data_IF_383317298474
#
_entry.id   IF_383317298474
#
_cell.length_a   1.000
_cell.length_b   1.000
_cell.length_c   1.000
_cell.angle_alpha   90.00
_cell.angle_beta   90.00
_cell.angle_gamma   90.00
#
_symmetry.space_group_name_H-M   'P 1'
#
loop_
_entity.id
_entity.type
_entity.pdbx_description
1 polymer ?
#
# COMPACT_ATOMS: atom_id res chain seq x y z
N UNK A 1 -0.50 46.81 -14.94
CA UNK A 1 -1.94 46.05 -13.88
C UNK A 1 -2.89 45.03 -14.35
N UNK A 2 -2.77 44.95 -16.00
CA UNK A 2 -2.99 43.97 -16.47
C UNK A 2 -3.02 42.75 -16.46
N UNK A 3 -1.24 42.34 -16.33
CA UNK A 3 -0.75 40.72 -16.25
C UNK A 3 -1.13 40.41 -14.91
N UNK A 4 -1.21 41.58 -13.99
CA UNK A 4 -1.14 40.58 -12.31
C UNK A 4 -2.72 40.35 -12.06
N UNK A 5 -3.96 40.76 -12.97
CA UNK A 5 -4.73 40.25 -13.06
C UNK A 5 -5.60 39.13 -13.73
N UNK A 6 -4.66 39.02 -15.15
CA UNK A 6 -4.96 37.51 -15.87
C UNK A 6 -4.40 36.67 -15.00
N UNK A 7 -3.25 36.90 -14.51
CA UNK A 7 -2.45 35.67 -13.37
C UNK A 7 -3.65 35.36 -12.22
N UNK A 8 -3.70 36.20 -11.29
CA UNK A 8 -5.47 35.38 -10.51
C UNK A 8 -6.21 35.02 -11.09
N UNK A 9 -6.71 36.15 -12.48
CA UNK A 9 -8.25 34.76 -12.97
C UNK A 9 -7.77 33.83 -13.50
N UNK A 10 -6.46 33.41 -14.13
CA UNK A 10 -6.14 32.10 -14.48
C UNK A 10 -6.04 30.62 -12.98
N UNK A 11 -5.62 31.30 -11.83
CA UNK A 11 -5.36 30.71 -10.65
C UNK A 11 -6.32 30.27 -10.03
N UNK A 12 -7.70 31.43 -10.22
CA UNK A 12 -8.58 31.21 -9.51
C UNK A 12 -9.67 30.39 -10.23
N UNK A 13 -9.62 29.71 -12.02
CA UNK A 13 -10.55 29.43 -12.44
C UNK A 13 -9.80 27.90 -12.45
N UNK A 14 -8.03 27.79 -12.12
CA UNK A 14 -7.55 26.57 -11.48
C UNK A 14 -8.01 25.82 -10.75
N UNK A 15 -7.95 26.76 -9.47
CA UNK A 15 -8.53 26.07 -8.50
C UNK A 15 -10.24 25.59 -8.42
N UNK A 16 -11.15 26.41 -9.19
CA UNK A 16 -12.71 26.19 -9.37
C UNK A 16 -12.92 24.94 -10.53
N UNK A 17 -11.82 24.57 -10.80
CA UNK A 17 -11.69 23.65 -11.76
C UNK A 17 -10.92 22.12 -11.06
N UNK A 18 -10.59 22.20 -10.28
CA UNK A 18 -9.64 21.32 -9.42
C UNK A 18 -11.44 20.91 -8.19
N UNK A 19 -11.82 22.17 -8.09
CA UNK A 19 -13.20 21.86 -7.04
C UNK A 19 -13.86 20.79 -7.40
N UNK A 20 -14.24 21.36 -9.05
CA UNK A 20 -15.74 20.83 -9.79
C UNK A 20 -14.89 19.28 -10.00
N UNK A 21 -14.11 18.91 -10.40
CA UNK A 21 -13.48 17.48 -10.24
C UNK A 21 -13.63 16.69 -8.99
N UNK A 22 -13.18 17.62 -8.18
CA UNK A 22 -13.33 16.65 -6.82
C UNK A 22 -14.75 16.18 -6.36
N UNK A 23 -16.15 17.39 -6.73
CA UNK A 23 -17.27 17.32 -6.53
C UNK A 23 -17.64 16.16 -7.31
N UNK A 24 -17.65 16.11 -9.04
CA UNK A 24 -17.90 14.80 -9.21
C UNK A 24 -17.08 13.77 -8.87
N UNK A 25 -15.73 13.42 -8.82
CA UNK A 25 -15.42 12.04 -7.76
C UNK A 25 -16.23 11.56 -6.61
N UNK A 26 -16.83 12.52 -5.72
CA UNK A 26 -17.16 12.17 -5.00
C UNK A 26 -18.44 12.25 -5.07
N UNK A 27 -19.47 12.37 -5.58
CA UNK A 27 -20.63 11.89 -6.06
C UNK A 27 -20.73 10.44 -6.86
N UNK A 28 -20.05 10.39 -7.56
CA UNK A 28 -19.34 9.35 -8.25
C UNK A 28 -19.36 7.68 -7.09
N UNK A 29 -18.41 8.59 -6.38
CA UNK A 29 -18.34 7.51 -5.25
C UNK A 29 -19.38 7.08 -4.33
N UNK A 30 -20.33 8.06 -4.02
CA UNK A 30 -21.42 8.24 -3.39
C UNK A 30 -22.72 7.54 -4.08
N UNK A 31 -22.79 7.41 -5.42
CA UNK A 31 -23.56 6.85 -6.26
C UNK A 31 -23.23 5.29 -6.06
N UNK A 32 -21.89 4.82 -6.28
CA UNK A 32 -21.72 3.17 -6.28
C UNK A 32 -21.78 2.70 -4.91
N UNK A 33 -21.10 3.66 -3.80
CA UNK A 33 -21.45 2.81 -2.30
C UNK A 33 -23.04 2.95 -2.05
N UNK A 34 -23.98 3.01 -2.96
CA UNK A 34 -25.40 2.43 -3.10
C UNK A 34 -25.26 0.98 -3.11
N UNK A 35 -24.73 0.64 -3.94
CA UNK A 35 -25.06 -1.11 -4.67
C UNK A 35 -24.47 -2.03 -3.24
N UNK A 36 -25.11 -3.00 -2.99
CA UNK A 36 -24.73 -3.66 -1.76
C UNK A 36 -23.10 -4.41 -2.22
N UNK A 37 -22.24 -4.03 -1.12
CA UNK A 37 -20.91 -4.88 -0.99
C UNK A 37 -20.72 -6.26 -1.46
N UNK A 38 -19.09 -6.24 -1.57
CA UNK A 38 -18.86 -8.03 -2.39
C UNK A 38 -17.95 -8.21 -1.94
N UNK A 39 -17.64 -9.20 -0.43
CA UNK A 39 -16.46 -9.51 -0.44
C UNK A 39 -15.26 -9.48 -1.33
N UNK A 40 -13.93 -8.94 -0.88
CA UNK A 40 -13.04 -9.12 -2.13
C UNK A 40 -11.44 -9.54 -1.10
N UNK A 41 -10.55 -10.83 -1.29
CA UNK A 41 -9.73 -10.72 -1.18
C UNK A 41 -8.95 -10.47 -2.16
N UNK A 42 -7.33 -10.07 -1.20
CA UNK A 42 -6.22 -9.95 -2.29
C UNK A 42 -4.62 -10.43 -1.53
N UNK A 43 -3.89 -10.33 -2.23
CA UNK A 43 -2.46 -10.95 -1.95
C UNK A 43 -1.86 -9.82 -2.85
N UNK A 44 -0.95 -9.21 -2.55
CA UNK A 44 0.48 -8.09 -2.89
C UNK A 44 1.64 -8.44 -2.63
N UNK A 45 2.51 -8.56 -3.36
CA UNK A 45 3.93 -8.29 -3.48
C UNK A 45 4.27 -7.15 -3.61
N UNK A 46 5.08 -6.31 -2.75
CA UNK A 46 5.54 -4.94 -2.99
C UNK A 46 6.85 -4.48 -2.99
N UNK A 47 7.60 -4.97 -4.09
CA UNK A 47 9.00 -4.24 -3.80
C UNK A 47 9.45 -2.69 -4.13
N UNK A 48 10.07 -2.44 -3.43
CA UNK A 48 10.90 -1.23 -3.69
C UNK A 48 12.85 -1.32 -3.00
N UNK A 49 13.46 -0.33 -3.72
CA UNK A 49 14.93 -0.33 -4.08
C UNK A 49 15.53 0.16 -2.80
N UNK A 50 15.46 -0.26 -1.88
CA UNK A 50 15.67 0.31 -0.16
C UNK A 50 17.53 0.26 -0.16
N UNK A 51 18.13 1.09 0.00
CA UNK A 51 19.36 1.24 0.14
C UNK A 51 20.18 0.18 -0.90
N UNK A 52 19.95 0.18 -2.24
CA UNK A 52 21.05 -0.84 -2.86
C UNK A 52 19.95 -2.50 -3.07
N UNK A 53 18.98 -2.72 -1.79
CA UNK A 53 18.62 -3.52 -1.64
C UNK A 53 17.38 -4.16 -2.24
N UNK A 54 16.64 -5.42 -2.69
CA UNK A 54 15.58 -5.78 -3.00
C UNK A 54 14.59 -5.89 -2.14
N UNK A 55 14.30 -4.87 -1.70
CA UNK A 55 13.05 -5.50 -0.76
C UNK A 55 11.89 -5.64 -1.14
N UNK A 56 11.46 -6.72 -0.55
CA UNK A 56 10.00 -7.16 -0.77
C UNK A 56 9.78 -7.30 0.44
N UNK A 57 7.91 -7.02 0.50
CA UNK A 57 6.97 -6.93 1.35
C UNK A 57 6.09 -7.66 0.86
N UNK A 58 5.32 -8.60 1.80
CA UNK A 58 4.01 -9.10 1.35
C UNK A 58 2.96 -8.61 2.30
N UNK A 59 1.85 -8.51 1.12
CA UNK A 59 0.48 -8.03 1.91
C UNK A 59 -0.81 -9.24 2.15
N UNK A 60 -1.62 -9.51 2.91
CA UNK A 60 -2.72 -10.10 3.08
C UNK A 60 -4.12 -8.34 3.19
N UNK A 61 -4.69 -8.81 2.18
CA UNK A 61 -6.40 -7.66 2.42
C UNK A 61 -7.50 -8.24 2.45
N UNK A 62 -8.28 -7.81 3.17
CA UNK A 62 -9.54 -8.21 2.98
C UNK A 62 -10.20 -7.25 2.79
N UNK A 63 -11.65 -7.01 2.23
CA UNK A 63 -12.39 -5.61 1.98
C UNK A 63 -13.60 -6.05 0.84
N UNK A 64 -14.04 -4.68 1.00
CA UNK A 64 -15.16 -4.95 0.42
C UNK A 64 -15.39 -3.82 -0.92
N UNK A 65 -15.76 -4.42 -1.91
CA UNK A 65 -16.21 -3.76 -3.17
C UNK A 65 -17.47 -3.31 -3.58
N UNK A 66 -17.75 -1.89 -3.88
CA UNK A 66 -19.29 -1.29 -4.04
C UNK A 66 -18.77 -1.53 -5.78
N UNK A 67 -20.00 -1.88 -6.76
CA UNK A 67 -20.22 -1.53 -7.99
C UNK A 67 -19.13 -1.93 -8.88
N UNK A 68 -17.99 -2.70 -8.31
CA UNK A 68 -16.97 -2.99 -9.12
C UNK A 68 -15.83 -1.87 -9.33
N UNK A 69 -16.10 -0.79 -8.31
CA UNK A 69 -15.47 0.87 -8.58
C UNK A 69 -14.80 1.33 -7.13
N UNK A 70 -15.39 1.19 -6.39
CA UNK A 70 -14.89 1.41 -4.98
C UNK A 70 -14.33 0.25 -3.78
N UNK A 71 -13.84 0.54 -3.33
CA UNK A 71 -12.87 -0.52 -2.33
C UNK A 71 -12.60 -0.26 -1.11
N UNK A 72 -12.64 -0.77 -0.31
CA UNK A 72 -12.02 -0.17 1.37
C UNK A 72 -11.88 -1.42 1.58
N UNK A 73 -10.78 -1.41 2.98
CA UNK A 73 -11.00 -2.36 3.78
C UNK A 73 -9.60 -1.92 5.00
N UNK A 74 -9.51 -3.58 5.14
CA UNK A 74 -8.11 -3.78 6.08
C UNK A 74 -7.41 -4.79 6.00
N UNK A 75 -5.47 -4.36 5.82
CA UNK A 75 -4.62 -5.37 5.42
C UNK A 75 -3.68 -5.55 6.47
N UNK A 76 -2.74 -6.81 6.52
CA UNK A 76 -1.52 -6.29 7.39
C UNK A 76 -0.31 -7.34 6.37
N UNK A 77 0.94 -6.20 6.43
CA UNK A 77 1.71 -6.03 5.45
C UNK A 77 2.96 -6.19 6.56
N UNK A 78 3.87 -7.08 5.95
CA UNK A 78 4.99 -7.60 6.35
C UNK A 78 6.28 -7.78 5.47
N UNK A 79 7.75 -7.45 6.08
CA UNK A 79 8.67 -7.36 5.60
C UNK A 79 8.91 -8.98 5.15
N UNK A 80 9.31 -9.91 4.13
CA UNK A 80 9.54 -10.76 3.98
C UNK A 80 10.87 -10.96 3.84
N UNK A 81 11.83 -10.03 3.39
CA UNK A 81 13.10 -10.04 3.23
C UNK A 81 13.75 -9.55 4.14
N UNK A 82 14.67 -10.02 4.71
CA UNK A 82 15.42 -9.60 6.03
C UNK A 82 16.55 -8.17 5.13
N UNK A 83 16.24 -7.16 6.03
CA UNK A 83 16.93 -6.11 5.20
C UNK A 83 18.33 -6.24 6.55
N UNK A 84 19.34 -6.45 5.88
CA UNK A 84 20.70 -6.98 6.65
C UNK A 84 21.78 -5.43 6.60
N UNK A 85 21.99 -5.09 7.42
CA UNK A 85 23.19 -4.17 7.73
C UNK A 85 24.40 -4.01 8.74
N UNK A 86 25.15 -3.86 8.57
CA UNK A 86 26.22 -4.03 9.67
C UNK A 86 26.22 -2.71 10.31
N UNK A 87 26.12 -2.88 11.73
CA UNK A 87 26.08 -1.70 12.86
C UNK A 87 27.31 -2.18 13.80
N UNK A 88 27.66 -0.87 14.33
CA UNK A 88 28.68 -1.15 15.30
C UNK A 88 27.98 -0.93 16.77
N UNK A 89 27.82 -2.04 17.83
CA UNK A 89 27.15 -2.39 18.98
C UNK A 89 28.62 -2.59 19.87
N UNK A 90 28.77 -1.80 21.26
CA UNK A 90 29.36 -1.80 22.76
C UNK A 90 29.01 -3.05 23.17
N UNK A 91 29.18 -4.03 23.35
CA UNK A 91 29.51 -5.44 23.71
C UNK A 91 29.99 -5.81 24.91
N UNK A 92 30.44 -5.87 26.23
CA UNK A 92 31.05 -6.42 27.01
C UNK A 92 32.73 -5.31 27.23
N UNK A 93 32.31 -3.83 26.70
CA UNK A 93 33.59 -3.25 26.53
C UNK A 93 34.11 -2.98 25.30
N UNK A 94 33.93 -4.15 24.36
CA UNK A 94 34.10 -3.79 23.22
C UNK A 94 33.24 -3.06 22.15
N UNK A 95 33.53 -2.72 21.29
CA UNK A 95 32.72 -2.23 20.01
C UNK A 95 33.20 -3.32 18.87
N UNK A 96 31.99 -4.28 18.37
CA UNK A 96 31.64 -4.75 17.11
C UNK A 96 31.47 -4.72 15.98
N UNK A 97 31.70 -5.18 15.22
CA UNK A 97 30.59 -5.15 13.98
C UNK A 97 29.91 -6.17 14.06
N UNK A 98 28.30 -5.93 13.88
CA UNK A 98 27.54 -7.04 13.93
C UNK A 98 26.39 -7.15 12.68
N UNK A 99 26.39 -8.17 12.84
CA UNK A 99 25.27 -8.03 11.18
C UNK A 99 23.83 -8.03 11.74
N UNK A 100 22.84 -6.65 11.50
CA UNK A 100 21.57 -6.16 12.15
C UNK A 100 20.55 -6.86 11.46
N UNK A 101 19.06 -7.12 11.48
CA UNK A 101 18.40 -7.61 10.81
C UNK A 101 17.01 -7.05 10.67
N UNK A 102 16.40 -6.53 10.12
CA UNK A 102 15.19 -5.38 10.68
C UNK A 102 13.93 -6.51 9.94
N UNK A 103 13.11 -6.03 11.02
CA UNK A 103 11.41 -6.69 10.55
C UNK A 103 10.87 -5.76 10.80
N UNK A 104 10.18 -5.89 9.88
CA UNK A 104 8.52 -4.56 9.63
C UNK A 104 7.07 -4.92 9.61
N UNK A 105 6.53 -4.98 10.30
CA UNK A 105 5.00 -4.99 10.06
C UNK A 105 3.83 -3.76 10.62
N UNK A 106 2.79 -4.10 9.80
CA UNK A 106 2.10 -2.84 9.89
C UNK A 106 0.53 -3.37 9.22
N UNK A 107 -0.23 -3.31 10.08
CA UNK A 107 -1.82 -3.02 9.67
C UNK A 107 -1.85 -1.44 8.23
N UNK A 108 -2.75 -2.05 7.87
CA UNK A 108 -2.81 -0.92 6.69
C UNK A 108 -4.62 -1.24 6.02
N UNK A 109 -5.17 -0.15 6.49
CA UNK A 109 -6.42 0.51 6.45
C UNK A 109 -5.67 0.92 4.75
N UNK A 110 -6.76 0.68 3.44
CA UNK A 110 -6.60 1.04 2.39
C UNK A 110 -8.36 1.66 1.99
N UNK A 111 -7.74 2.50 0.33
CA UNK A 111 -8.80 2.78 0.13
C UNK A 111 -8.65 2.88 -1.33
N UNK A 112 -9.63 2.10 -2.35
CA UNK A 112 -9.32 2.45 -3.20
C UNK A 112 -10.28 2.61 -4.78
N UNK A 113 -9.85 3.24 -5.98
CA UNK A 113 -11.08 3.81 -7.09
C UNK A 113 -10.86 3.14 -8.25
N UNK A 114 -11.49 2.28 -8.82
CA UNK A 114 -11.47 2.23 -9.78
C UNK A 114 -11.74 2.89 -11.47
N UNK A 115 -11.25 4.14 -11.89
CA UNK A 115 -11.65 4.74 -12.99
C UNK A 115 -11.60 4.15 -14.20
N UNK A 116 -11.03 3.47 -14.73
CA UNK A 116 -11.21 2.26 -15.86
C UNK A 116 -11.76 0.90 -15.59
N UNK A 117 -12.40 0.38 -16.42
CA UNK A 117 -12.74 -1.07 -16.60
C UNK A 117 -13.46 -0.91 -17.79
N UNK A 118 -12.71 -1.86 -18.58
CA UNK A 118 -13.10 -1.75 -20.10
C UNK A 118 -12.76 -3.87 -20.16
N UNK A 119 -14.09 -4.64 -20.25
CA UNK A 119 -13.65 -6.13 -20.27
C UNK A 119 -13.52 -6.73 -19.77
N UNK A 120 -12.04 -7.04 -19.59
CA UNK A 120 -11.33 -7.83 -18.27
C UNK A 120 -9.92 -6.95 -17.78
N UNK A 121 -10.17 -5.94 -18.36
CA UNK A 121 -8.91 -5.03 -17.78
C UNK A 121 -9.57 -3.53 -16.72
N UNK A 122 -8.98 -3.53 -15.66
CA UNK A 122 -9.02 -2.37 -14.66
C UNK A 122 -8.10 -1.83 -14.39
N UNK A 123 -7.89 -0.45 -14.10
CA UNK A 123 -7.18 0.54 -13.98
C UNK A 123 -7.48 1.49 -12.54
N UNK A 124 -6.92 1.08 -11.17
CA UNK A 124 -7.33 1.52 -10.03
C UNK A 124 -6.25 2.48 -9.72
N UNK A 125 -6.79 3.09 -8.42
CA UNK A 125 -5.94 4.17 -7.82
C UNK A 125 -6.05 3.57 -6.29
N UNK A 126 -5.21 2.57 -5.61
CA UNK A 126 -5.60 2.35 -4.49
C UNK A 126 -4.57 3.40 -3.48
N UNK A 127 -5.29 3.52 -2.71
CA UNK A 127 -4.01 4.38 -1.30
C UNK A 127 -4.26 3.39 -0.10
N UNK A 128 -3.18 3.40 0.22
CA UNK A 128 -3.37 2.69 1.97
C UNK A 128 -2.61 3.64 3.04
N UNK A 129 -2.79 3.74 3.85
CA UNK A 129 -2.13 4.15 5.10
C UNK A 129 -1.63 2.67 6.37
N UNK A 130 -0.09 2.62 6.42
CA UNK A 130 0.23 1.60 7.15
C UNK A 130 0.60 2.35 8.44
N UNK A 131 0.20 1.42 10.06
CA UNK A 131 0.77 1.62 10.99
C UNK A 131 0.75 0.68 11.51
N UNK A 132 2.17 0.66 12.59
CA UNK A 132 2.65 -0.67 13.33
C UNK A 132 4.04 -0.24 13.44
N UNK A 133 4.73 -1.28 13.60
CA UNK A 133 6.24 -1.26 14.31
C UNK A 133 7.63 -2.15 13.67
N UNK A 134 8.78 -1.43 13.62
CA UNK A 134 10.05 -2.42 13.40
C UNK A 134 10.74 -2.45 14.02
N UNK A 135 11.56 -3.27 14.77
CA UNK A 135 12.41 -3.87 15.45
C UNK A 135 13.94 -4.31 14.26
N UNK A 136 15.18 -3.98 15.04
CA UNK A 136 16.64 -4.23 14.44
C UNK A 136 16.94 -5.30 15.37
N UNK A 137 17.25 -6.47 15.35
CA UNK A 137 17.75 -7.38 15.82
C UNK A 137 19.19 -7.54 15.44
N UNK A 138 19.88 -7.94 16.51
CA UNK A 138 21.32 -9.05 16.01
C UNK A 138 21.77 -9.81 17.23
N UNK A 139 22.37 -10.83 16.35
CA UNK A 139 23.01 -12.07 17.59
C UNK A 139 24.14 -11.49 18.40
N UNK A 140 23.82 -11.74 19.59
CA UNK A 140 25.08 -11.23 20.98
C UNK A 140 26.84 -12.48 20.44
N UNK A 141 27.75 -12.51 21.23
CA UNK A 141 28.58 -13.06 21.12
C UNK A 141 28.03 -14.41 21.64
N UNK A 142 26.61 -14.85 22.62
CA UNK A 142 26.57 -16.14 23.16
C UNK A 142 25.53 -16.59 21.92
N UNK A 143 25.38 -15.93 20.63
CA UNK A 143 24.12 -16.38 19.65
C UNK A 143 22.81 -15.87 20.02
N UNK A 144 22.32 -15.11 21.23
CA UNK A 144 20.95 -14.82 21.70
C UNK A 144 20.50 -14.09 21.01
N UNK A 145 19.34 -14.19 20.58
CA UNK A 145 19.12 -12.72 19.58
C UNK A 145 18.56 -11.16 20.82
N UNK A 146 19.05 -10.35 20.37
CA UNK A 146 19.06 -9.02 21.19
C UNK A 146 18.28 -7.97 20.06
N UNK A 147 17.77 -7.22 20.82
CA UNK A 147 16.91 -6.31 20.09
C UNK A 147 17.82 -4.65 20.08
N UNK A 148 18.04 -4.05 18.90
CA UNK A 148 18.75 -2.84 19.21
C UNK A 148 18.25 -1.62 19.11
N UNK A 149 17.01 -2.22 18.02
CA UNK A 149 16.10 -0.72 18.31
C UNK A 149 14.85 -1.30 18.45
N UNK A 150 13.64 -0.56 18.64
CA UNK A 150 12.03 -0.14 18.33
C UNK A 150 11.63 0.91 18.01
N UNK A 151 11.35 1.04 16.52
CA UNK A 151 10.43 2.06 16.01
C UNK A 151 8.97 2.19 16.33
N UNK A 152 8.65 2.66 16.07
CA UNK A 152 6.95 3.24 15.29
C UNK A 152 6.90 3.24 13.66
N UNK A 153 6.08 2.80 12.93
CA UNK A 153 6.24 3.39 11.68
C UNK A 153 4.97 3.66 11.15
N UNK A 154 4.73 4.73 10.71
CA UNK A 154 3.18 5.53 9.94
C UNK A 154 3.95 5.51 8.38
N UNK A 155 2.95 4.63 7.66
CA UNK A 155 3.41 4.99 6.26
C UNK A 155 2.29 5.41 5.28
N UNK A 156 2.53 6.26 4.78
CA UNK A 156 1.80 6.47 3.33
C UNK A 156 1.85 5.92 1.93
N UNK A 157 1.14 5.75 1.24
CA UNK A 157 1.16 4.63 -0.09
C UNK A 157 0.31 4.89 -1.31
N UNK A 158 -0.17 5.68 -1.70
CA UNK A 158 -0.62 5.91 -2.95
C UNK A 158 -0.08 5.14 -3.93
N UNK A 159 -0.70 4.64 -4.59
CA UNK A 159 -0.30 3.49 -5.96
C UNK A 159 -0.93 3.61 -7.62
N UNK A 160 -0.84 3.48 -8.41
CA UNK A 160 -1.55 2.72 -9.64
C UNK A 160 -1.41 1.63 -9.84
N UNK A 161 -2.43 1.38 -10.01
CA UNK A 161 -2.73 -0.39 -10.68
C UNK A 161 -3.41 -0.76 -11.44
N UNK A 162 -2.92 -1.54 -12.42
CA UNK A 162 -3.43 -1.83 -13.89
C UNK A 162 -3.83 -3.58 -13.47
N UNK A 163 -5.22 -3.98 -13.51
CA UNK A 163 -5.36 -5.21 -13.07
C UNK A 163 -6.15 -5.90 -15.11
N UNK A 164 -5.92 -7.63 -14.95
CA UNK A 164 -6.19 -7.94 -15.51
C UNK A 164 -7.49 -9.28 -14.98
N UNK A 165 -8.60 -9.40 -15.40
CA UNK A 165 -9.41 -10.49 -15.04
C UNK A 165 -9.50 -11.76 -16.05
N UNK A 166 -8.54 -12.60 -15.28
CA UNK A 166 -8.71 -13.96 -16.11
C UNK A 166 -8.94 -14.92 -15.90
N UNK A 167 -10.28 -15.08 -15.00
CA UNK A 167 -11.01 -15.89 -14.54
C UNK A 167 -12.28 -15.13 -13.95
N UNK A 168 -13.27 -16.02 -14.11
CA UNK A 168 -14.30 -15.31 -13.24
C UNK A 168 -14.46 -14.67 -11.89
N UNK A 169 -13.07 -15.36 -11.09
CA UNK A 169 -13.21 -15.12 -9.51
C UNK A 169 -11.51 -14.64 -9.25
N UNK A 170 -11.07 -14.20 -10.37
CA UNK A 170 -9.26 -14.10 -10.30
C UNK A 170 -8.84 -13.28 -10.96
N UNK A 171 -8.16 -12.17 -10.74
CA UNK A 171 -7.48 -10.92 -11.41
C UNK A 171 -5.74 -11.19 -11.20
N UNK A 172 -5.15 -11.00 -11.76
CA UNK A 172 -3.44 -10.96 -11.31
C UNK A 172 -3.58 -9.49 -11.88
N UNK A 173 -2.46 -8.53 -11.18
CA UNK A 173 -2.36 -6.81 -11.77
C UNK A 173 -0.99 -6.55 -10.88
N UNK A 174 -0.29 -5.82 -11.92
CA UNK A 174 0.75 -4.64 -11.67
C UNK A 174 0.43 -3.31 -11.60
N UNK A 175 1.48 -2.73 -10.37
CA UNK A 175 1.20 -1.14 -10.47
C UNK A 175 2.82 -0.82 -9.90
N UNK A 176 2.83 0.66 -9.82
CA UNK A 176 3.51 1.46 -9.16
C UNK A 176 2.93 2.61 -8.39
N UNK A 177 4.18 2.93 -7.05
CA UNK A 177 3.35 3.66 -6.06
C UNK A 177 4.86 4.40 -5.71
N UNK A 178 4.42 5.04 -4.75
CA UNK A 178 5.40 5.44 -3.69
C UNK A 178 4.71 5.67 -2.54
N UNK A 179 6.00 5.12 -1.54
CA UNK A 179 6.16 4.93 -0.33
C UNK A 179 6.79 6.10 0.38
N UNK A 180 6.10 7.25 1.35
CA UNK A 180 6.25 7.76 2.44
C UNK A 180 6.54 7.14 3.54
N UNK A 181 7.22 7.21 4.34
CA UNK A 181 7.35 6.55 5.80
C UNK A 181 7.78 7.67 6.55
N UNK A 182 7.03 8.04 7.61
CA UNK A 182 7.34 8.62 8.49
C UNK A 182 7.45 7.98 10.34
N UNK A 183 8.95 7.92 10.99
CA UNK A 183 9.07 7.59 11.61
C UNK A 183 9.84 8.42 12.88
N UNK A 184 9.50 8.10 13.97
CA UNK A 184 10.50 8.72 15.29
C UNK A 184 11.58 8.40 15.18
N UNK A 185 12.54 7.44 14.18
CA UNK A 185 13.63 7.48 14.13
C UNK A 185 14.45 7.58 12.91
N UNK A 186 16.12 7.62 13.20
CA UNK A 186 16.60 7.97 11.65
C UNK A 186 17.18 6.92 10.61
N UNK A 187 15.65 6.07 10.44
CA UNK A 187 15.27 5.16 9.23
C UNK A 187 14.24 5.63 8.12
N UNK A 188 14.51 7.37 8.48
CA UNK A 188 13.39 7.98 7.34
C UNK A 188 14.02 8.04 6.11
N UNK A 189 14.57 8.49 5.89
CA UNK A 189 15.81 8.68 4.34
C UNK A 189 15.91 7.27 3.33
N UNK A 190 16.08 6.30 4.27
CA UNK A 190 15.69 4.93 3.28
C UNK A 190 14.89 4.10 3.20
N UNK A 191 13.59 4.65 3.28
CA UNK A 191 12.38 4.14 3.33
C UNK A 191 11.41 4.74 2.69
N UNK A 192 11.52 5.55 1.98
CA UNK A 192 10.90 6.30 1.49
C UNK A 192 11.48 5.83 0.02
N UNK A 193 10.67 5.44 -0.91
CA UNK A 193 10.80 4.79 -2.42
C UNK A 193 9.86 4.80 -3.00
N UNK A 194 10.33 4.86 -4.72
CA UNK A 194 9.07 3.94 -5.70
C UNK A 194 8.70 2.74 -5.22
N UNK A 195 7.54 1.67 -5.28
CA UNK A 195 7.72 0.42 -5.41
C UNK A 195 6.66 0.25 -6.36
N UNK A 196 7.22 -0.94 -6.60
CA UNK A 196 6.00 -1.84 -7.53
C UNK A 196 5.58 -2.79 -6.86
N UNK A 197 4.39 -3.04 -7.31
CA UNK A 197 3.07 -4.31 -6.80
C UNK A 197 2.68 -4.98 -8.14
N UNK A 198 3.00 -6.33 -7.09
CA UNK A 198 2.41 -7.38 -8.05
C UNK A 198 1.03 -7.94 -7.16
N UNK A 199 0.02 -8.33 -7.43
CA UNK A 199 -1.25 -8.64 -6.73
C UNK A 199 -1.69 -9.42 -7.33
N UNK A 200 -2.42 -10.78 -6.70
CA UNK A 200 -3.62 -11.28 -6.89
C UNK A 200 -4.80 -10.88 -6.09
N UNK A 201 -5.70 -11.03 -6.57
CA UNK A 201 -7.22 -10.80 -5.98
C UNK A 201 -8.27 -11.89 -6.50
N UNK A 202 -9.14 -12.47 -5.53
CA UNK A 202 -10.13 -13.18 -5.52
C UNK A 202 -11.45 -12.93 -5.56
N UNK A 203 -12.22 -12.91 -5.94
CA UNK A 203 -13.69 -12.41 -5.84
C UNK A 203 -14.63 -13.17 -5.24
N UNK A 204 -14.72 -13.28 -3.94
CA UNK A 204 -15.26 -14.26 -3.16
C UNK A 204 -16.95 -13.85 -3.28
N UNK A 205 -17.34 -12.20 -3.40
CA UNK A 205 -18.72 -12.29 -4.06
C UNK A 205 -18.99 -12.99 -4.63
N UNK A 206 -18.63 -12.78 -5.90
CA UNK A 206 -18.90 -13.52 -7.33
C UNK A 206 -18.94 -15.02 -6.94
N UNK A 207 -17.74 -15.89 -6.50
CA UNK A 207 -17.89 -17.05 -6.17
C UNK A 207 -18.81 -17.31 -4.76
N UNK A 208 -19.31 -16.82 -4.16
CA UNK A 208 -20.18 -17.11 -3.20
C UNK A 208 -21.75 -17.23 -3.81
N UNK A 209 -22.08 -16.13 -4.74
CA UNK A 209 -23.24 -16.38 -5.66
C UNK A 209 -23.51 -17.43 -6.37
N UNK A 210 -22.27 -17.86 -7.45
CA UNK A 210 -22.42 -18.72 -7.94
C UNK A 210 -22.60 -19.92 -7.25
N UNK A 211 -22.20 -20.61 -6.13
CA UNK A 211 -22.44 -21.71 -5.22
C UNK A 211 -24.10 -21.48 -5.03
N UNK A 212 -24.43 -20.16 -4.50
CA UNK A 212 -25.86 -20.81 -3.57
C UNK A 212 -27.01 -20.75 -5.26
N UNK A 213 -26.44 -20.06 -6.10
CA UNK A 213 -27.25 -20.23 -7.47
C UNK A 213 -27.11 -21.66 -8.01
N UNK A 214 -26.23 -22.11 -7.61
CA UNK A 214 -26.11 -23.94 -8.56
C UNK A 214 -26.17 -25.21 -7.34
N UNK A 215 -27.04 -24.75 -6.04
CA UNK A 215 -27.89 -25.65 -5.18
C UNK A 215 -28.63 -25.67 -5.10
N UNK A 216 -29.74 -24.86 -6.03
CA UNK A 216 -31.10 -24.91 -6.49
C UNK A 216 -31.41 -25.72 -7.91
#
# INVERSE_FOLDING_TARGET
>A
GHFHFMRCLALILSFCACACVNAQLLDSIALFTQEAPKPTFSLDSRGSFISNQNVRMMGVKVGLEHAGRVRYGIGYSFLRTPVEREALVLEAGYTRTVTTRMRLGYVTPFFGYTFYRRGPWEVSIPVQVGIGGGSVTYDDIAGRRQKLKRAFVFLYEPAMVVQYRFLKYFAVGGGLGYRLVFTNASLDEHLNAPVYIIGLRVFFGDAYKDWQEGVE
#
